data_IF_921472442191
#
_entry.id   IF_921472442191
#
_cell.length_a   1.000
_cell.length_b   1.000
_cell.length_c   1.000
_cell.angle_alpha   90.00
_cell.angle_beta   90.00
_cell.angle_gamma   90.00
#
_symmetry.space_group_name_H-M   'P 1'
#
loop_
_entity.id
_entity.type
_entity.pdbx_description
1 polymer ?
#
# COMPACT_ATOMS: atom_id res chain seq x y z
N UNK A 1 -14.36 0.13 5.60
CA UNK A 1 -14.52 1.33 4.52
C UNK A 1 -15.95 0.58 3.16
N UNK A 2 -16.62 1.32 2.57
CA UNK A 2 -17.43 0.52 1.70
C UNK A 2 -17.21 1.24 0.22
N UNK A 3 -16.10 0.66 -0.52
CA UNK A 3 -15.85 0.87 -1.71
C UNK A 3 -16.76 1.00 -2.56
N UNK A 4 -17.04 2.36 -2.88
CA UNK A 4 -17.62 2.91 -4.19
C UNK A 4 -16.64 2.82 -5.66
N UNK A 5 -16.05 3.37 -5.50
CA UNK A 5 -14.60 3.69 -6.69
C UNK A 5 -13.33 2.90 -6.11
N UNK A 6 -12.66 2.28 -7.26
CA UNK A 6 -11.45 1.36 -7.03
C UNK A 6 -10.10 1.86 -8.23
N UNK A 7 -9.42 2.19 -8.17
CA UNK A 7 -8.80 3.03 -9.45
C UNK A 7 -9.32 3.73 -10.29
N UNK A 8 -10.30 4.24 -9.80
CA UNK A 8 -11.34 5.24 -10.54
C UNK A 8 -12.30 4.33 -11.28
N UNK A 9 -12.80 3.13 -10.62
CA UNK A 9 -13.86 2.34 -11.30
C UNK A 9 -14.89 2.33 -10.62
N UNK A 10 -16.23 2.38 -11.00
CA UNK A 10 -17.24 1.86 -10.03
C UNK A 10 -17.39 0.29 -9.73
N UNK A 11 -17.38 0.14 -8.69
CA UNK A 11 -17.16 -1.46 -8.19
C UNK A 11 -18.63 -1.97 -7.56
N UNK A 12 -19.04 -3.20 -8.81
CA UNK A 12 -20.19 -3.70 -8.60
C UNK A 12 -19.86 -5.33 -8.54
N UNK A 13 -20.76 -5.75 -7.10
CA UNK A 13 -21.40 -5.40 -5.86
C UNK A 13 -20.19 -4.47 -5.17
N UNK A 14 -20.70 -3.62 -4.39
CA UNK A 14 -19.90 -3.04 -3.47
C UNK A 14 -19.20 -3.05 -1.90
N UNK A 15 -17.71 -3.58 -2.81
CA UNK A 15 -17.11 -4.38 -1.46
C UNK A 15 -17.02 -3.71 -0.09
N UNK A 16 -17.10 -4.35 1.03
CA UNK A 16 -16.85 -4.02 2.38
C UNK A 16 -15.50 -3.95 2.71
N UNK A 17 -14.86 -2.95 3.23
CA UNK A 17 -13.64 -3.37 3.92
C UNK A 17 -13.37 -3.12 5.48
N UNK A 18 -13.29 -4.17 6.17
CA UNK A 18 -12.75 -3.90 7.78
C UNK A 18 -11.66 -4.28 8.22
N UNK A 19 -10.87 -3.40 8.56
CA UNK A 19 -9.75 -2.92 9.26
C UNK A 19 -9.70 -2.82 10.69
N UNK A 20 -8.28 -3.95 11.06
CA UNK A 20 -8.81 -3.89 12.65
C UNK A 20 -7.35 -3.38 13.02
N UNK A 21 -7.04 -3.08 14.02
CA UNK A 21 -5.70 -2.24 14.63
C UNK A 21 -5.54 -3.48 15.95
N UNK A 22 -4.95 -4.26 15.47
CA UNK A 22 -4.55 -5.67 15.98
C UNK A 22 -3.69 -5.23 17.48
N UNK A 23 -2.73 -4.51 17.38
CA UNK A 23 -2.48 -4.05 18.60
C UNK A 23 -2.88 -3.34 19.56
N UNK A 24 -4.05 -2.21 18.99
CA UNK A 24 -4.74 -1.95 20.28
C UNK A 24 -5.73 -2.50 20.67
N UNK A 25 -6.15 -3.62 19.47
CA UNK A 25 -7.28 -5.08 20.38
C UNK A 25 -6.90 -5.43 21.35
N UNK A 26 -5.24 -6.13 21.15
CA UNK A 26 -4.62 -7.09 22.30
C UNK A 26 -4.15 -6.10 23.65
N UNK A 27 -4.44 -4.53 23.30
CA UNK A 27 -3.58 -3.62 24.27
C UNK A 27 -5.05 -4.24 25.20
N UNK A 28 -5.97 -3.10 25.02
CA UNK A 28 -7.27 -3.65 25.37
C UNK A 28 -7.85 -5.38 25.78
N UNK A 29 -7.42 -6.00 25.15
CA UNK A 29 -7.87 -7.40 26.05
C UNK A 29 -6.66 -8.14 26.76
N UNK A 30 -5.48 -7.35 26.54
CA UNK A 30 -4.68 -8.15 27.66
C UNK A 30 -4.11 -6.64 29.13
N UNK A 31 -5.16 -5.20 28.87
CA UNK A 31 -5.24 -4.66 29.81
C UNK A 31 -4.00 -3.76 29.85
N UNK A 32 -3.14 -3.20 28.59
CA UNK A 32 -2.00 -2.24 28.62
C UNK A 32 -1.92 -1.02 28.00
N UNK A 33 -1.35 -0.76 28.49
CA UNK A 33 -1.25 0.93 28.42
C UNK A 33 0.05 1.24 27.06
N UNK A 34 0.54 0.47 27.15
CA UNK A 34 2.05 0.64 25.98
C UNK A 34 2.00 -0.94 25.03
N UNK A 35 1.93 -0.24 24.18
CA UNK A 35 2.00 -1.32 22.81
C UNK A 35 3.30 -2.69 23.06
N UNK A 36 4.25 -2.05 23.66
CA UNK A 36 5.83 -2.67 23.61
C UNK A 36 5.14 -3.46 24.73
N UNK A 37 4.35 -3.29 26.17
CA UNK A 37 3.59 -4.65 26.91
C UNK A 37 3.41 -5.11 26.32
N UNK A 38 2.67 -5.46 25.32
CA UNK A 38 1.57 -6.59 25.09
C UNK A 38 2.84 -7.87 24.90
N UNK A 39 2.02 -8.85 25.80
CA UNK A 39 2.51 -10.30 25.21
C UNK A 39 2.23 -10.94 24.01
N UNK A 40 3.28 -11.22 23.19
CA UNK A 40 3.42 -11.64 21.67
C UNK A 40 3.11 -13.18 21.81
N UNK A 41 3.49 -14.23 22.40
CA UNK A 41 3.70 -15.33 22.61
C UNK A 41 4.00 -15.35 24.07
N UNK A 42 4.14 -16.61 24.94
CA UNK A 42 4.53 -17.17 26.11
C UNK A 42 6.01 -16.33 26.56
N UNK A 43 5.81 -15.51 27.29
CA UNK A 43 7.07 -14.72 27.89
C UNK A 43 7.31 -14.13 27.28
N UNK A 44 7.29 -13.80 25.69
CA UNK A 44 7.91 -12.38 24.85
C UNK A 44 6.71 -11.34 24.64
N UNK A 45 7.41 -10.36 24.60
CA UNK A 45 6.69 -8.75 24.55
C UNK A 45 6.65 -8.91 23.37
N UNK A 46 6.12 -7.61 22.95
CA UNK A 46 6.04 -6.98 21.45
C UNK A 46 6.73 -6.35 21.69
N UNK A 47 7.97 -5.25 22.28
CA UNK A 47 8.94 -4.76 23.03
C UNK A 47 9.98 -5.45 22.59
N UNK A 48 10.14 -6.73 23.09
CA UNK A 48 11.43 -7.72 22.58
C UNK A 48 11.31 -7.81 21.48
N UNK A 49 10.64 -7.95 20.34
CA UNK A 49 10.21 -8.45 18.91
C UNK A 49 10.88 -7.11 18.08
N UNK A 50 10.04 -5.62 18.17
CA UNK A 50 9.68 -5.04 17.36
C UNK A 50 10.25 -3.29 17.81
N UNK A 51 10.81 -3.62 19.79
CA UNK A 51 11.07 -1.99 19.86
C UNK A 51 12.30 -1.14 18.89
N UNK A 52 13.45 -2.26 19.07
CA UNK A 52 14.61 -1.42 18.77
C UNK A 52 14.49 -1.78 16.65
N UNK A 53 13.73 -2.20 15.98
CA UNK A 53 12.82 -2.11 14.59
C UNK A 53 12.41 -0.97 14.98
N UNK A 54 11.68 -0.40 15.07
CA UNK A 54 10.74 0.86 15.44
C UNK A 54 11.94 2.10 16.15
N UNK A 55 12.65 1.85 17.14
CA UNK A 55 13.95 2.67 16.68
C UNK A 55 14.91 3.01 15.63
N UNK A 56 15.29 2.18 15.13
CA UNK A 56 16.60 2.48 13.53
C UNK A 56 15.42 2.60 12.49
N UNK A 57 14.19 2.37 12.16
CA UNK A 57 13.37 3.02 11.41
C UNK A 57 12.87 3.99 11.10
N UNK A 58 12.50 4.77 12.58
CA UNK A 58 12.35 6.00 12.78
C UNK A 58 13.33 6.50 12.58
N UNK A 59 14.60 6.49 13.17
CA UNK A 59 15.65 7.09 12.53
C UNK A 59 15.97 7.18 11.74
N UNK A 60 16.29 5.88 10.60
CA UNK A 60 16.13 5.88 9.26
C UNK A 60 14.91 6.84 8.62
N UNK A 61 14.00 6.43 8.46
CA UNK A 61 12.40 7.45 8.07
C UNK A 61 12.88 9.20 7.94
N UNK A 62 13.57 9.49 9.47
CA UNK A 62 13.56 10.81 9.58
C UNK A 62 14.84 11.98 9.33
N UNK A 63 15.62 11.06 9.34
CA UNK A 63 17.29 11.64 9.79
C UNK A 63 18.20 10.88 8.58
N UNK A 64 18.44 9.39 8.44
CA UNK A 64 19.27 9.21 7.35
C UNK A 64 18.96 9.04 6.22
N UNK A 65 17.71 8.49 5.64
CA UNK A 65 17.15 8.13 4.29
C UNK A 65 18.23 8.97 3.14
N UNK A 66 18.82 8.59 2.33
CA UNK A 66 19.37 9.36 1.40
C UNK A 66 17.87 9.68 0.00
N UNK A 67 17.85 10.92 -0.02
CA UNK A 67 16.63 11.35 -0.43
C UNK A 67 16.85 11.12 -1.66
N UNK A 68 18.04 11.74 -1.88
CA UNK A 68 18.79 12.06 -3.71
C UNK A 68 18.62 10.13 -4.33
N UNK A 69 18.98 9.08 -3.69
CA UNK A 69 18.94 7.96 -3.88
C UNK A 69 16.79 7.95 -4.02
N UNK A 70 16.77 7.98 -2.81
CA UNK A 70 14.55 7.77 -3.41
C UNK A 70 14.38 8.37 -4.48
N UNK A 71 14.42 9.78 -5.07
CA UNK A 71 14.04 10.71 -6.00
C UNK A 71 14.45 9.61 -7.07
N UNK A 72 15.79 9.38 -7.23
CA UNK A 72 16.05 8.40 -8.54
C UNK A 72 14.85 7.22 -8.41
N UNK A 73 14.86 6.56 -7.69
CA UNK A 73 14.54 5.30 -7.06
C UNK A 73 12.95 5.58 -7.74
N UNK A 74 11.97 6.25 -7.19
CA UNK A 74 10.87 6.50 -7.69
C UNK A 74 10.69 7.02 -8.97
N UNK A 75 11.72 7.48 -9.59
CA UNK A 75 11.57 7.65 -11.13
C UNK A 75 11.60 6.49 -11.97
N UNK A 76 12.92 5.98 -11.55
CA UNK A 76 12.97 4.43 -12.31
C UNK A 76 11.78 3.16 -11.73
N UNK A 77 11.28 3.67 -10.60
CA UNK A 77 9.96 2.48 -10.26
C UNK A 77 8.76 2.95 -11.24
N UNK A 78 8.19 3.93 -11.52
CA UNK A 78 7.13 4.55 -11.90
C UNK A 78 7.47 4.29 -13.55
N UNK A 79 9.07 4.93 -14.00
CA UNK A 79 9.29 4.44 -15.63
C UNK A 79 8.97 2.66 -15.67
N UNK A 80 9.62 2.26 -15.48
CA UNK A 80 9.29 0.80 -14.90
C UNK A 80 7.50 -0.32 -14.87
N UNK A 81 6.93 0.61 -14.01
CA UNK A 81 5.21 0.39 -14.10
C UNK A 81 4.37 0.50 -15.49
N UNK A 82 4.87 1.63 -15.67
CA UNK A 82 4.55 2.45 -17.13
C UNK A 82 4.45 1.61 -18.18
N UNK A 83 6.10 1.10 -18.48
CA UNK A 83 6.61 0.23 -19.42
C UNK A 83 6.20 -1.41 -19.31
N UNK A 84 6.03 -1.89 -18.29
CA UNK A 84 5.33 -3.14 -18.02
C UNK A 84 3.65 -3.40 -17.87
N UNK A 85 3.48 -1.90 -17.48
CA UNK A 85 2.00 -2.16 -18.09
C UNK A 85 1.19 -2.03 -19.32
N UNK A 86 2.03 -1.35 -20.12
CA UNK A 86 1.59 -0.95 -21.55
C UNK A 86 1.97 -2.53 -22.29
N UNK A 87 2.42 -3.36 -21.78
CA UNK A 87 3.04 -4.84 -22.31
C UNK A 87 2.20 -5.47 -21.60
N UNK A 88 0.81 -5.20 -20.91
CA UNK A 88 -0.70 -6.12 -20.51
C UNK A 88 0.20 -6.80 -19.58
N UNK A 89 1.42 -6.24 -18.54
CA UNK A 89 1.49 -7.34 -17.16
C UNK A 89 1.05 -6.34 -16.31
N UNK A 90 0.02 -6.74 -15.62
CA UNK A 90 -0.78 -6.22 -14.43
C UNK A 90 -0.04 -6.55 -13.15
N UNK A 91 0.25 -7.67 -13.05
CA UNK A 91 1.10 -8.05 -11.25
C UNK A 91 2.51 -7.29 -11.05
N UNK A 92 2.95 -7.41 -12.38
CA UNK A 92 4.60 -6.95 -11.88
C UNK A 92 4.71 -5.47 -11.73
N UNK A 93 3.72 -4.55 -12.74
CA UNK A 93 3.58 -3.07 -12.83
C UNK A 93 3.04 -2.59 -11.76
N UNK A 94 1.89 -3.51 -10.94
CA UNK A 94 1.48 -3.14 -9.77
C UNK A 94 2.10 -2.88 -8.42
N UNK A 95 3.32 -4.60 -8.98
CA UNK A 95 4.77 -3.90 -7.60
C UNK A 95 5.08 -2.52 -7.79
N UNK A 96 5.49 -2.48 -8.86
CA UNK A 96 6.42 -1.23 -9.17
C UNK A 96 5.58 0.00 -8.38
N UNK A 97 4.31 0.11 -8.78
CA UNK A 97 3.28 1.21 -7.83
C UNK A 97 3.43 1.01 -6.55
N UNK A 98 3.31 -0.40 -5.78
CA UNK A 98 3.73 -0.65 -4.69
C UNK A 98 4.53 0.14 -4.06
N UNK A 99 5.99 0.15 -4.72
CA UNK A 99 7.59 0.59 -4.96
C UNK A 99 7.24 2.07 -4.66
N UNK A 100 6.95 2.90 -5.81
CA UNK A 100 6.64 3.83 -6.06
C UNK A 100 6.13 4.35 -4.41
N UNK A 101 4.32 4.45 -4.23
CA UNK A 101 4.01 5.02 -2.65
C UNK A 101 4.80 4.63 -1.83
N UNK A 102 5.67 3.59 -1.55
CA UNK A 102 6.46 3.07 -0.17
C UNK A 102 7.82 4.28 -0.04
N UNK A 103 8.25 4.43 -1.51
CA UNK A 103 9.84 5.37 -1.44
C UNK A 103 8.91 6.86 -1.34
N UNK A 104 8.00 7.20 -2.00
CA UNK A 104 7.13 8.85 -1.63
C UNK A 104 7.09 8.81 -0.31
N UNK A 105 6.45 7.80 0.59
CA UNK A 105 6.38 7.75 1.94
C UNK A 105 7.41 8.53 2.89
N UNK A 106 8.53 7.37 2.25
CA UNK A 106 9.67 7.84 3.13
C UNK A 106 10.34 9.57 2.71
N UNK A 107 10.32 9.18 1.06
CA UNK A 107 10.54 11.07 0.87
C UNK A 107 9.50 11.90 1.75
N UNK A 108 8.57 11.48 2.16
CA UNK A 108 7.68 12.79 3.25
C UNK A 108 7.94 12.53 4.08
N UNK A 109 8.04 11.21 5.10
CA UNK A 109 8.41 11.31 6.42
C UNK A 109 9.77 12.20 6.38
N UNK A 110 10.94 12.25 5.64
CA UNK A 110 12.33 12.79 5.38
C UNK A 110 12.11 14.32 5.26
N UNK A 111 10.92 14.79 4.84
CA UNK A 111 10.15 16.48 4.61
C UNK A 111 11.09 16.60 3.61
N UNK A 112 11.24 15.80 3.01
CA UNK A 112 12.22 16.51 1.08
C UNK A 112 11.32 17.05 0.11
N UNK A 113 10.13 16.49 -0.28
CA UNK A 113 9.19 16.78 -0.82
C UNK A 113 8.21 18.33 0.23
N UNK A 114 7.74 19.20 -1.04
CA UNK A 114 6.67 20.49 -0.76
C UNK A 114 5.45 19.83 -0.74
N UNK A 115 4.57 20.73 0.28
CA UNK A 115 3.10 20.51 0.00
C UNK A 115 2.89 20.33 -1.58
N UNK A 116 3.03 21.35 -2.71
CA UNK A 116 3.02 21.09 -3.96
C UNK A 116 3.19 20.01 -4.89
N UNK A 117 4.90 19.66 -4.01
CA UNK A 117 5.23 18.54 -4.72
C UNK A 117 4.64 16.78 -4.22
N UNK A 118 4.03 17.24 -3.20
CA UNK A 118 3.20 16.39 -2.68
C UNK A 118 1.97 15.50 -3.27
N UNK A 119 1.64 16.61 -3.77
CA UNK A 119 0.25 16.13 -4.69
C UNK A 119 0.64 15.84 -6.17
N UNK A 120 1.96 16.38 -6.36
CA UNK A 120 2.00 15.99 -7.70
C UNK A 120 2.74 14.50 -7.61
N UNK A 121 3.33 13.89 -7.01
CA UNK A 121 3.68 12.67 -6.04
C UNK A 121 2.73 11.88 -6.01
N UNK A 122 1.61 12.20 -5.35
CA UNK A 122 0.27 11.53 -5.44
C UNK A 122 -0.42 11.21 -6.12
N UNK A 123 -0.77 12.16 -7.59
CA UNK A 123 -0.72 11.95 -8.57
C UNK A 123 -0.68 10.94 -9.44
N UNK A 124 0.44 10.79 -9.83
CA UNK A 124 1.67 9.94 -10.02
C UNK A 124 1.43 8.57 -9.50
N UNK A 125 1.45 8.18 -8.55
CA UNK A 125 1.14 6.90 -7.86
C UNK A 125 -0.62 6.47 -8.53
N UNK A 126 -1.58 7.72 -8.10
CA UNK A 126 -3.00 6.73 -8.38
C UNK A 126 -2.96 6.98 -9.90
N UNK A 127 -2.28 7.44 -10.80
CA UNK A 127 -2.71 7.45 -12.20
C UNK A 127 -2.08 5.99 -12.70
N UNK A 128 -0.37 5.73 -12.07
CA UNK A 128 -0.18 4.26 -12.56
C UNK A 128 -1.06 3.73 -11.79
N UNK A 129 -1.65 3.12 -10.81
CA UNK A 129 -2.52 2.52 -10.04
C UNK A 129 -3.92 2.06 -10.66
N UNK A 130 -4.42 3.50 -11.25
CA UNK A 130 -5.38 3.47 -12.05
C UNK A 130 -5.39 2.39 -13.28
N UNK A 131 -4.13 2.55 -14.12
CA UNK A 131 -3.49 1.94 -15.43
C UNK A 131 -3.62 0.57 -14.84
N UNK A 132 -2.94 -0.08 -14.28
CA UNK A 132 -3.45 -1.15 -13.01
C UNK A 132 -4.73 -1.89 -13.08
N UNK A 133 -5.32 -0.81 -12.53
CA UNK A 133 -7.02 -1.19 -12.04
C UNK A 133 -7.66 -1.76 -13.39
N UNK A 134 -7.53 -0.69 -14.64
CA UNK A 134 -8.02 -0.51 -15.87
C UNK A 134 -7.59 -1.90 -16.71
N UNK A 135 -6.47 -2.03 -17.00
CA UNK A 135 -5.90 -3.33 -17.65
C UNK A 135 -5.99 -4.65 -16.68
N UNK A 136 -5.84 -4.82 -15.55
CA UNK A 136 -6.66 -5.93 -14.69
C UNK A 136 -7.98 -6.33 -15.05
N UNK A 137 -8.78 -5.19 -15.37
CA UNK A 137 -10.63 -5.53 -15.68
C UNK A 137 -10.54 -5.84 -16.78
N UNK A 138 -9.90 -5.25 -18.05
CA UNK A 138 -9.61 -6.11 -19.48
C UNK A 138 -9.23 -7.41 -19.19
N UNK A 139 -8.42 -7.75 -18.66
CA UNK A 139 -7.52 -9.16 -18.73
C UNK A 139 -8.95 -9.98 -17.83
N UNK A 140 -9.79 -9.60 -16.82
CA UNK A 140 -10.91 -10.18 -16.04
C UNK A 140 -11.83 -10.80 -17.25
N UNK A 141 -11.84 -9.73 -17.80
CA UNK A 141 -12.85 -9.37 -19.14
C UNK A 141 -13.02 -10.46 -20.33
N UNK A 142 -11.21 -10.92 -21.24
CA UNK A 142 -10.75 -11.27 -21.79
C UNK A 142 -11.13 -12.83 -21.88
N UNK A 143 -10.75 -13.21 -20.13
CA UNK A 143 -11.04 -14.41 -19.52
C UNK A 143 -12.31 -14.92 -19.23
N UNK A 144 -13.10 -14.35 -19.52
CA UNK A 144 -14.62 -14.26 -19.22
C UNK A 144 -15.31 -13.93 -17.77
N UNK A 145 -14.52 -13.53 -17.28
CA UNK A 145 -14.64 -13.54 -15.81
C UNK A 145 -14.62 -14.27 -14.72
N UNK A 146 -13.44 -15.56 -14.70
CA UNK A 146 -13.71 -16.73 -14.06
C UNK A 146 -14.13 -17.07 -12.88
N UNK A 147 -13.32 -15.78 -12.34
CA UNK A 147 -14.04 -15.60 -10.68
C UNK A 147 -15.46 -15.17 -10.27
N UNK A 148 -16.57 -15.08 -11.53
CA UNK A 148 -17.76 -14.95 -11.32
C UNK A 148 -18.66 -15.73 -11.21
N UNK A 149 -18.16 -17.20 -11.38
CA UNK A 149 -18.50 -18.56 -10.97
C UNK A 149 -19.77 -18.68 -10.20
N UNK A 150 -19.88 -17.80 -9.07
CA UNK A 150 -20.61 -17.81 -7.68
C UNK A 150 -22.02 -16.80 -7.57
N UNK A 151 -21.88 -15.56 -8.70
CA UNK A 151 -22.28 -14.30 -8.55
C UNK A 151 -23.51 -14.29 -9.45
N UNK A 152 -23.85 -14.84 -10.22
CA UNK A 152 -24.89 -15.00 -10.89
C UNK A 152 -25.97 -16.01 -10.61
N UNK A 153 -26.08 -15.66 -9.13
CA UNK A 153 -27.72 -16.33 -8.42
C UNK A 153 -28.56 -15.28 -7.94
N UNK A 154 -29.07 -14.23 -8.45
CA UNK A 154 -29.80 -13.71 -8.77
C UNK A 154 -30.53 -12.45 -8.66
N UNK A 155 -31.76 -12.32 -9.57
CA UNK A 155 -32.40 -11.45 -10.64
C UNK A 155 -32.64 -10.45 -10.66
#
# INVERSE_FOLDING_TARGET
>A
TYFQQVGSIDVKPVSVEITYGLERLAMYIQGKENVFDIEWVDGITYGDVFHRNEVEHSHYNFELADTSMLFQLFEMYEKEAIRIIEKGFVLPAYDYVLKCSHTFNLLDARGAISVSERTSFIGRVRNMARLCAQAYLEQREKLGYPLLKGGCNNG
#
